data_IF_522487062437
#
_entry.id   IF_522487062437
#
_cell.length_a   1.000
_cell.length_b   1.000
_cell.length_c   1.000
_cell.angle_alpha   90.00
_cell.angle_beta   90.00
_cell.angle_gamma   90.00
#
_symmetry.space_group_name_H-M   'P 1'
#
loop_
_entity.id
_entity.type
_entity.pdbx_description
1 polymer ?
#
# COMPACT_ATOMS: atom_id res chain seq x y z
N UNK A 1 8.55 16.38 -5.81
CA UNK A 1 7.64 15.15 -6.41
C UNK A 1 7.63 14.19 -5.36
N UNK A 2 6.72 13.77 -5.04
CA UNK A 2 6.31 12.77 -3.93
C UNK A 2 7.07 11.28 -4.80
N UNK A 3 7.71 10.45 -3.84
CA UNK A 3 8.28 9.29 -4.49
C UNK A 3 6.89 8.15 -3.31
N UNK A 4 7.36 6.91 -3.84
CA UNK A 4 6.53 6.10 -3.67
C UNK A 4 7.01 5.65 -1.96
N UNK A 5 5.34 5.07 -1.64
CA UNK A 5 5.47 4.96 0.45
C UNK A 5 5.19 6.46 0.99
N UNK A 6 5.65 7.33 0.61
CA UNK A 6 5.05 8.98 1.28
C UNK A 6 3.64 9.01 1.13
N UNK A 7 3.32 10.07 2.34
CA UNK A 7 2.20 10.48 2.79
C UNK A 7 1.79 11.77 2.60
N UNK A 8 0.41 12.13 2.66
CA UNK A 8 -0.06 13.35 3.22
C UNK A 8 -0.26 13.41 4.87
N UNK A 9 -0.51 14.57 5.31
CA UNK A 9 -1.30 14.71 6.69
C UNK A 9 -2.67 15.84 6.04
N UNK A 10 -3.55 15.35 5.96
CA UNK A 10 -4.77 16.26 5.85
C UNK A 10 -5.91 16.52 7.05
N UNK A 11 -6.64 17.57 6.67
CA UNK A 11 -7.71 17.88 7.75
C UNK A 11 -8.98 18.63 7.09
N UNK A 12 -10.21 18.64 7.02
CA UNK A 12 -11.33 18.14 6.22
C UNK A 12 -12.14 19.73 6.86
N UNK A 13 -12.07 20.09 8.08
CA UNK A 13 -12.71 21.33 8.84
C UNK A 13 -11.43 21.81 9.76
N UNK A 14 -11.62 22.88 10.38
CA UNK A 14 -11.50 23.60 11.87
C UNK A 14 -11.01 22.69 12.66
N UNK A 15 -12.98 21.91 12.91
CA UNK A 15 -12.74 20.83 14.27
C UNK A 15 -12.67 19.49 13.53
N UNK A 16 -11.46 19.03 12.59
CA UNK A 16 -11.13 18.22 11.87
C UNK A 16 -10.30 17.32 12.85
N UNK A 17 -10.33 16.42 12.61
CA UNK A 17 -8.44 15.84 13.07
C UNK A 17 -7.52 15.83 11.86
N UNK A 18 -6.31 15.50 12.16
CA UNK A 18 -5.28 15.26 11.29
C UNK A 18 -5.22 14.14 10.90
N UNK A 19 -5.24 13.44 9.67
CA UNK A 19 -5.24 12.06 9.52
C UNK A 19 -4.04 11.74 8.13
N UNK A 20 -3.30 10.66 8.56
CA UNK A 20 -2.17 10.54 7.32
C UNK A 20 -3.17 10.06 6.51
N UNK A 21 -2.47 10.16 4.81
CA UNK A 21 -3.01 9.12 3.76
C UNK A 21 -2.26 9.78 2.60
N UNK A 22 -2.21 8.11 2.30
CA UNK A 22 -0.77 7.84 1.37
C UNK A 22 -1.19 8.49 -0.04
N UNK A 23 -0.40 8.99 -1.12
CA UNK A 23 -0.22 9.53 -2.11
C UNK A 23 -0.02 8.40 -2.74
N UNK A 24 -1.35 8.04 -3.27
CA UNK A 24 -1.61 6.93 -4.42
C UNK A 24 -0.77 7.30 -5.66
N UNK A 25 -1.00 8.69 -6.52
CA UNK A 25 -0.25 9.06 -7.64
C UNK A 25 0.00 10.45 -7.52
N UNK A 26 -0.16 11.09 -8.69
CA UNK A 26 0.68 12.52 -8.64
C UNK A 26 0.88 12.97 -10.23
N UNK A 27 0.29 14.13 -10.46
CA UNK A 27 0.06 14.28 -11.48
C UNK A 27 1.07 16.28 -11.56
N UNK A 28 2.35 16.42 -11.84
CA UNK A 28 3.24 17.57 -12.22
C UNK A 28 2.78 18.61 -12.56
N UNK A 29 2.09 17.95 -14.11
CA UNK A 29 1.59 19.23 -15.29
C UNK A 29 -0.09 20.15 -14.46
N UNK A 30 -0.60 18.81 -14.34
CA UNK A 30 -1.61 19.22 -13.36
C UNK A 30 -2.06 19.98 -12.15
N UNK A 31 -0.99 20.01 -11.31
CA UNK A 31 -0.92 20.22 -9.68
C UNK A 31 -1.19 19.50 -8.97
N UNK A 32 -2.01 18.19 -9.44
CA UNK A 32 -2.81 16.90 -8.71
C UNK A 32 -2.23 16.58 -8.10
N UNK A 33 -2.56 15.63 -7.14
CA UNK A 33 -2.16 14.70 -5.63
C UNK A 33 -3.59 14.14 -5.59
N UNK A 34 -3.42 12.38 -6.26
CA UNK A 34 -4.68 11.37 -5.87
C UNK A 34 -4.77 10.80 -4.84
N UNK A 35 -5.35 10.47 -3.96
CA UNK A 35 -5.06 9.86 -2.81
C UNK A 35 -6.80 8.77 -2.76
N UNK A 36 -6.49 7.99 -2.13
CA UNK A 36 -7.70 6.60 -2.07
C UNK A 36 -7.85 6.80 -0.37
N UNK A 37 -9.66 6.51 -0.32
CA UNK A 37 -9.58 6.63 1.02
C UNK A 37 -11.24 5.78 1.60
N UNK A 38 -10.58 4.96 2.11
CA UNK A 38 -11.78 3.97 3.02
C UNK A 38 -13.02 4.83 4.36
N UNK A 39 -14.03 4.61 3.72
CA UNK A 39 -14.83 5.46 5.02
C UNK A 39 -14.86 4.60 6.03
N UNK A 40 -14.09 4.55 7.34
CA UNK A 40 -14.02 3.82 8.32
C UNK A 40 -13.87 4.44 9.61
N UNK A 41 -14.55 6.30 9.63
CA UNK A 41 -14.76 6.79 10.68
C UNK A 41 -14.92 8.38 10.60
N UNK A 42 -15.27 9.11 11.55
CA UNK A 42 -15.43 10.38 11.29
C UNK A 42 -14.89 11.36 10.56
N UNK A 43 -13.67 11.21 10.36
CA UNK A 43 -13.07 11.97 9.52
C UNK A 43 -13.18 11.70 8.17
N UNK A 44 -12.69 10.45 7.61
CA UNK A 44 -12.90 9.96 6.31
C UNK A 44 -14.73 9.46 5.89
N UNK A 45 -15.64 9.80 6.62
CA UNK A 45 -16.78 10.02 6.63
C UNK A 45 -17.26 11.25 6.05
N UNK A 46 -16.45 12.48 6.83
CA UNK A 46 -16.73 13.92 6.44
C UNK A 46 -15.90 13.87 4.84
N UNK A 47 -14.46 13.39 4.80
CA UNK A 47 -13.88 13.65 3.61
C UNK A 47 -14.71 13.05 2.14
N UNK A 48 -16.12 12.01 2.41
CA UNK A 48 -16.74 11.01 1.16
C UNK A 48 -17.87 11.82 0.83
N UNK A 49 -18.03 12.99 1.86
CA UNK A 49 -19.33 14.12 1.48
C UNK A 49 -18.28 15.22 0.55
N UNK A 50 -17.81 15.53 0.20
CA UNK A 50 -16.89 16.78 -0.66
C UNK A 50 -17.02 16.29 -2.14
N UNK A 51 -17.35 17.47 -2.67
CA UNK A 51 -17.77 17.45 -4.05
C UNK A 51 -16.67 17.74 -4.72
N UNK A 52 -16.49 18.11 -6.19
CA UNK A 52 -15.31 19.31 -6.76
C UNK A 52 -15.77 20.32 -6.43
N UNK A 53 -14.84 21.01 -6.38
CA UNK A 53 -14.50 22.27 -5.66
C UNK A 53 -14.54 23.19 -4.71
N UNK A 54 -14.94 21.59 -3.49
CA UNK A 54 -14.80 21.95 -2.18
C UNK A 54 -13.29 21.59 -1.49
N UNK A 55 -12.85 22.73 -0.55
CA UNK A 55 -11.55 22.82 -0.43
C UNK A 55 -11.53 22.22 1.30
N UNK A 56 -9.83 21.08 1.46
CA UNK A 56 -9.78 20.77 2.68
C UNK A 56 -8.79 21.94 3.29
N UNK A 57 -9.32 21.84 5.08
CA UNK A 57 -8.46 23.34 5.49
C UNK A 57 -7.11 23.13 5.90
N UNK A 58 -6.40 21.95 5.78
CA UNK A 58 -4.99 21.38 5.75
C UNK A 58 -4.62 20.62 4.79
N UNK A 59 -3.76 20.99 4.10
CA UNK A 59 -3.36 19.18 3.20
C UNK A 59 -1.36 20.01 2.89
N UNK A 60 -0.99 18.60 3.51
CA UNK A 60 0.60 19.20 3.97
C UNK A 60 1.01 17.89 3.53
N UNK A 61 2.31 17.84 2.85
CA UNK A 61 3.50 17.04 2.55
C UNK A 61 3.94 16.88 0.86
N UNK A 62 4.85 16.53 0.50
CA UNK A 62 5.04 15.16 0.42
C UNK A 62 5.42 15.02 2.33
N UNK A 63 5.53 13.98 2.92
CA UNK A 63 5.34 13.04 4.39
C UNK A 63 6.08 11.81 4.17
N UNK A 64 7.28 11.75 5.06
CA UNK A 64 7.52 10.02 5.31
C UNK A 64 8.89 10.06 4.45
N UNK A 65 9.82 8.57 4.47
CA UNK A 65 10.53 8.59 3.89
C UNK A 65 9.76 7.77 2.27
N UNK A 66 10.54 7.62 1.51
CA UNK A 66 10.44 6.93 0.35
C UNK A 66 10.85 5.56 0.41
N UNK A 67 10.09 4.44 -0.34
CA UNK A 67 9.94 3.42 -0.49
C UNK A 67 11.49 3.12 -0.99
N UNK A 68 12.71 2.16 -0.46
CA UNK A 68 13.73 1.52 -1.07
C UNK A 68 13.42 0.89 -2.11
N UNK A 69 13.61 1.44 -3.66
CA UNK A 69 13.30 0.19 -5.15
C UNK A 69 14.38 -0.28 -5.64
N UNK A 70 16.05 0.29 -5.39
CA UNK A 70 17.23 0.19 -5.91
C UNK A 70 17.70 -0.68 -5.86
N UNK A 71 17.98 -1.20 -6.84
CA UNK A 71 18.82 -2.70 -7.01
C UNK A 71 17.95 -4.30 -7.25
N UNK A 72 17.19 -3.66 -7.30
CA UNK A 72 16.01 -5.32 -7.21
C UNK A 72 15.26 -5.70 -8.72
N UNK A 73 15.46 -6.23 -9.04
CA UNK A 73 15.63 -6.58 -10.66
C UNK A 73 13.62 -7.80 -10.62
N UNK A 74 13.16 -8.42 -9.71
CA UNK A 74 12.39 -9.24 -9.72
C UNK A 74 11.69 -8.90 -8.49
N UNK A 75 10.32 -8.56 -8.23
CA UNK A 75 10.08 -8.65 -6.85
C UNK A 75 8.17 -8.67 -6.65
N UNK A 76 7.97 -9.41 -6.15
CA UNK A 76 6.26 -9.38 -5.38
C UNK A 76 5.48 -8.33 -4.31
N UNK A 77 4.86 -7.81 -5.65
CA UNK A 77 3.98 -6.92 -3.93
C UNK A 77 2.86 -7.41 -4.01
N UNK A 78 2.15 -7.91 -2.75
CA UNK A 78 1.36 -8.35 -2.02
C UNK A 78 0.13 -7.33 -1.24
N UNK A 79 -1.11 -6.73 -1.88
CA UNK A 79 -1.94 -6.26 -1.64
C UNK A 79 -2.88 -6.56 -0.75
N UNK A 80 -3.51 -5.76 0.19
CA UNK A 80 -4.74 -6.32 0.77
C UNK A 80 -5.89 -5.43 0.96
N UNK A 81 -7.32 -4.87 0.62
CA UNK A 81 -8.14 -4.52 0.94
C UNK A 81 -7.64 -3.01 0.73
N UNK A 82 -8.44 -1.76 1.09
CA UNK A 82 -7.33 -0.78 1.07
C UNK A 82 -5.84 -0.26 0.84
N UNK A 83 -5.16 -1.52 1.14
CA UNK A 83 -3.82 -1.14 1.40
C UNK A 83 -3.03 -1.60 0.01
N UNK A 84 -4.06 -2.18 -1.10
CA UNK A 84 -3.57 -2.10 -2.64
C UNK A 84 -3.24 -0.34 -3.04
N UNK A 85 -4.24 0.66 -2.39
CA UNK A 85 -3.59 1.89 -2.93
C UNK A 85 -2.64 2.54 -2.21
N UNK A 86 -1.99 2.08 -1.44
CA UNK A 86 -0.64 1.91 -1.13
C UNK A 86 0.57 0.87 -1.53
N UNK A 87 0.00 -0.40 -1.67
CA UNK A 87 0.65 -0.80 -2.74
C UNK A 87 1.23 -0.74 -4.17
N UNK A 88 -0.09 -0.35 -4.96
CA UNK A 88 0.16 0.54 -6.31
C UNK A 88 1.30 1.56 -6.44
N UNK A 89 1.51 2.62 -5.83
CA UNK A 89 2.49 3.51 -6.12
C UNK A 89 4.22 2.78 -5.97
N UNK A 90 4.00 1.70 -5.18
CA UNK A 90 5.32 0.78 -4.69
C UNK A 90 5.49 -0.10 -6.34
N UNK A 91 4.80 -0.94 -6.35
CA UNK A 91 4.47 -1.30 -7.70
C UNK A 91 4.91 -0.72 -9.08
N UNK A 92 4.30 0.42 -9.13
CA UNK A 92 4.60 1.45 -10.40
C UNK A 92 6.25 1.49 -10.60
N UNK A 93 6.30 2.05 -9.18
CA UNK A 93 8.13 2.14 -9.44
C UNK A 93 8.86 1.39 -9.87
N UNK A 94 9.05 0.01 -8.79
CA UNK A 94 9.42 -1.30 -9.55
C UNK A 94 9.48 -1.57 -11.29
N UNK A 95 8.32 -1.03 -11.58
CA UNK A 95 7.77 -1.46 -13.26
C UNK A 95 8.00 -0.70 -14.19
N UNK A 96 8.34 0.63 -13.84
CA UNK A 96 8.51 1.92 -14.21
C UNK A 96 10.78 2.08 -14.14
N UNK A 97 11.13 0.86 -12.93
CA UNK A 97 12.76 1.30 -12.87
C UNK A 97 13.23 -0.30 -14.29
N UNK A 98 12.03 -0.57 -14.53
CA UNK A 98 12.64 -2.20 -15.66
C UNK A 98 12.79 -3.30 -14.81
N UNK A 99 12.25 -3.22 -13.20
CA UNK A 99 12.57 -4.52 -12.85
C UNK A 99 10.78 -5.71 -13.10
N UNK A 100 11.18 -6.90 -13.09
CA UNK A 100 10.09 -8.03 -13.28
C UNK A 100 8.68 -7.73 -12.11
N UNK A 101 7.53 -7.30 -11.89
CA UNK A 101 7.04 -7.25 -11.19
C UNK A 101 5.51 -8.40 -10.68
N UNK A 102 5.41 -9.22 -10.21
CA UNK A 102 4.42 -9.44 -10.27
C UNK A 102 3.88 -9.05 -8.98
N UNK A 103 2.22 -9.44 -9.22
CA UNK A 103 1.20 -8.52 -8.39
C UNK A 103 0.38 -9.45 -7.61
N UNK A 104 0.27 -9.72 -6.35
CA UNK A 104 -1.14 -10.68 -5.73
C UNK A 104 -1.91 -9.78 -4.89
N UNK A 105 -3.00 -9.15 -5.22
CA UNK A 105 -4.08 -8.23 -4.40
C UNK A 105 -5.32 -9.07 -4.04
N UNK A 106 -5.76 -8.65 -2.82
CA UNK A 106 -6.93 -10.14 -2.03
C UNK A 106 -7.84 -8.76 -1.40
N UNK A 107 -8.85 -9.13 -1.14
CA UNK A 107 -10.35 -8.81 -1.79
C UNK A 107 -11.36 -9.51 -0.57
N UNK A 108 -12.17 -8.94 0.20
CA UNK A 108 -13.30 -10.20 0.41
C UNK A 108 -14.00 -10.65 -0.49
N UNK A 109 -14.53 -9.39 -1.13
CA UNK A 109 -15.65 -9.48 -2.18
C UNK A 109 -15.16 -9.28 -3.63
N UNK A 110 -16.36 -9.15 -4.54
CA UNK A 110 -15.54 -8.65 -5.78
C UNK A 110 -16.01 -7.22 -6.16
N UNK A 111 -16.58 -6.64 -5.25
CA UNK A 111 -17.47 -5.21 -4.79
C UNK A 111 -16.29 -4.40 -4.84
N UNK A 112 -15.40 -4.84 -3.44
CA UNK A 112 -14.44 -4.54 -2.71
C UNK A 112 -13.18 -3.92 -3.84
N UNK A 113 -12.87 -4.94 -4.82
CA UNK A 113 -11.75 -4.76 -5.91
C UNK A 113 -11.50 -3.23 -6.05
N UNK A 114 -10.36 -2.90 -5.85
CA UNK A 114 -9.63 -1.65 -6.49
C UNK A 114 -8.28 -1.30 -7.20
N UNK A 115 -8.19 -0.53 -7.94
CA UNK A 115 -7.34 -0.43 -9.11
C UNK A 115 -6.77 -1.64 -9.70
N UNK A 116 -7.48 -2.49 -10.38
CA UNK A 116 -7.40 -3.68 -10.92
C UNK A 116 -6.64 -3.40 -12.36
N UNK A 117 -7.36 -2.33 -13.25
CA UNK A 117 -6.08 -2.08 -14.90
C UNK A 117 -5.15 -1.60 -14.18
N UNK A 118 -4.89 -0.57 -13.31
CA UNK A 118 -3.74 -0.29 -12.94
C UNK A 118 -2.61 -1.08 -12.95
N UNK A 119 -2.94 -1.82 -12.15
CA UNK A 119 -2.36 -3.23 -11.43
C UNK A 119 -1.72 -4.01 -12.43
N UNK A 120 -2.78 -4.34 -13.08
CA UNK A 120 -2.42 -5.24 -14.51
C UNK A 120 -1.87 -4.49 -16.11
N UNK A 121 -1.83 -2.79 -16.03
CA UNK A 121 -0.63 -2.32 -16.52
C UNK A 121 0.56 -2.06 -16.40
N UNK A 122 0.65 -2.41 -14.88
CA UNK A 122 1.57 -1.70 -14.33
C UNK A 122 2.74 -3.63 -13.24
N UNK A 123 2.38 -4.37 -13.90
CA UNK A 123 2.95 -5.94 -13.75
C UNK A 123 2.85 -6.67 -14.74
N UNK A 124 3.87 -7.45 -14.47
CA UNK A 124 4.17 -8.65 -15.41
C UNK A 124 3.38 -9.91 -15.26
N UNK A 125 2.85 -9.66 -14.08
CA UNK A 125 1.61 -11.03 -13.63
C UNK A 125 0.59 -10.23 -12.60
N UNK A 126 -0.70 -10.60 -12.80
CA UNK A 126 -1.52 -10.01 -11.68
C UNK A 126 -2.18 -11.04 -11.30
N UNK A 127 -2.35 -11.46 -10.29
CA UNK A 127 -3.45 -12.35 -9.60
C UNK A 127 -4.11 -11.88 -8.29
N UNK A 128 -5.53 -11.89 -9.07
CA UNK A 128 -6.82 -10.83 -7.95
C UNK A 128 -7.48 -12.32 -7.23
N UNK A 129 -7.32 -12.07 -5.55
CA UNK A 129 -8.11 -13.20 -4.83
C UNK A 129 -9.03 -12.64 -4.34
N UNK A 130 -10.09 -13.55 -4.20
CA UNK A 130 -10.76 -13.24 -2.98
C UNK A 130 -11.84 -13.85 -2.43
N UNK A 131 -11.82 -13.73 -1.04
CA UNK A 131 -12.60 -14.79 0.08
C UNK A 131 -13.56 -15.93 -0.12
N UNK A 132 -14.32 -15.34 -0.59
CA UNK A 132 -15.69 -15.45 -1.24
C UNK A 132 -15.55 -16.83 -2.31
N UNK A 133 -14.68 -16.03 -3.15
CA UNK A 133 -14.27 -16.12 -4.46
C UNK A 133 -15.59 -16.23 -5.45
N UNK A 134 -15.73 -14.81 -5.23
CA UNK A 134 -16.72 -13.64 -5.96
C UNK A 134 -16.08 -13.53 -7.72
N UNK A 135 -15.00 -13.40 -7.62
CA UNK A 135 -14.33 -12.57 -8.49
C UNK A 135 -12.44 -13.16 -8.32
N UNK A 136 -11.90 -13.17 -9.17
CA UNK A 136 -10.39 -14.18 -9.71
C UNK A 136 -10.49 -15.33 -9.07
N UNK A 137 -9.22 -15.48 -8.25
CA UNK A 137 -9.20 -16.53 -7.45
C UNK A 137 -9.90 -16.81 -5.99
N UNK A 138 -10.73 -17.65 -5.63
CA UNK A 138 -11.20 -18.18 -4.39
C UNK A 138 -9.81 -18.10 -3.47
N UNK A 139 -9.87 -18.19 -2.57
CA UNK A 139 -8.55 -18.07 -1.50
C UNK A 139 -7.92 -16.68 -0.86
N UNK A 140 -6.63 -16.59 -0.33
CA UNK A 140 -5.72 -16.06 0.75
C UNK A 140 -4.38 -15.71 -0.31
N UNK A 141 -3.97 -14.71 -0.17
CA UNK A 141 -2.99 -13.96 -0.96
C UNK A 141 -1.76 -14.68 -0.76
N UNK A 142 -1.49 -15.56 0.28
CA UNK A 142 -0.05 -16.06 1.09
C UNK A 142 -0.38 -17.51 0.26
N UNK A 143 -1.74 -18.02 -0.12
CA UNK A 143 -1.33 -19.59 -0.88
C UNK A 143 -1.16 -19.10 -2.21
N UNK A 144 -1.30 -17.87 -3.06
CA UNK A 144 -0.92 -17.66 -4.73
C UNK A 144 0.23 -16.97 -4.35
N UNK A 145 0.62 -16.64 -3.73
CA UNK A 145 1.86 -16.39 -3.18
C UNK A 145 3.23 -17.36 -3.02
N UNK A 146 2.51 -18.65 -2.38
CA UNK A 146 3.52 -19.72 -1.96
C UNK A 146 3.53 -20.65 -3.22
N UNK A 147 2.61 -20.74 -4.03
CA UNK A 147 2.64 -20.74 -5.16
C UNK A 147 3.48 -20.64 -6.69
N UNK A 148 3.44 -19.10 -6.15
CA UNK A 148 4.65 -18.65 -6.92
C UNK A 148 5.90 -19.03 -6.75
N UNK A 149 6.29 -18.97 -5.82
CA UNK A 149 7.37 -19.40 -5.07
C UNK A 149 7.29 -20.75 -5.38
N UNK A 150 6.88 -21.69 -5.03
CA UNK A 150 7.46 -23.01 -5.23
C UNK A 150 7.11 -23.43 -7.08
N UNK A 151 6.25 -22.35 -7.55
CA UNK A 151 6.93 -22.80 -9.16
C UNK A 151 8.04 -21.85 -9.54
N UNK A 152 8.99 -21.89 -8.40
CA UNK A 152 10.60 -21.37 -9.15
C UNK A 152 11.01 -19.82 -9.30
N UNK A 153 9.65 -19.09 -9.02
CA UNK A 153 9.73 -17.70 -9.08
C UNK A 153 10.85 -17.07 -7.94
N UNK A 154 11.89 -16.71 -8.11
CA UNK A 154 13.14 -16.32 -7.35
C UNK A 154 12.75 -14.65 -6.93
N UNK A 155 12.72 -14.07 -6.38
CA UNK A 155 12.07 -12.62 -5.91
C UNK A 155 13.38 -12.21 -5.09
N UNK A 156 13.86 -10.99 -4.92
CA UNK A 156 14.70 -10.35 -4.82
C UNK A 156 14.25 -9.88 -3.40
N UNK A 157 12.87 -9.42 -3.13
CA UNK A 157 12.07 -8.77 -2.18
C UNK A 157 10.79 -9.05 -2.55
N UNK A 158 9.49 -9.54 -0.81
CA UNK A 158 8.32 -9.55 -1.20
C UNK A 158 8.15 -7.71 -0.21
N UNK A 159 6.65 -7.68 -0.61
CA UNK A 159 6.28 -6.22 -0.16
C UNK A 159 4.87 -6.59 0.22
N UNK A 160 4.42 -6.29 1.28
CA UNK A 160 3.14 -6.60 1.58
C UNK A 160 2.47 -5.56 2.43
N UNK A 161 1.61 -4.89 2.01
CA UNK A 161 0.58 -3.76 2.37
C UNK A 161 -0.62 -4.26 2.55
N UNK A 162 -1.51 -4.37 3.87
CA UNK A 162 -2.47 -4.65 4.18
C UNK A 162 -2.95 -4.34 5.57
N UNK A 163 -3.73 -5.41 5.62
CA UNK A 163 -4.07 -5.55 7.62
C UNK A 163 -3.25 -6.61 7.83
N UNK A 164 -2.71 -6.34 9.06
CA UNK A 164 -1.85 -6.83 10.02
C UNK A 164 -1.42 -8.35 10.14
N UNK A 165 -2.77 -9.28 10.17
CA UNK A 165 -2.64 -10.65 9.84
C UNK A 165 -2.42 -10.90 8.76
N UNK A 166 -2.86 -10.19 7.75
CA UNK A 166 -2.38 -10.89 5.88
C UNK A 166 -0.84 -10.11 6.31
N UNK A 167 0.12 -9.75 6.09
CA UNK A 167 1.63 -8.87 6.92
C UNK A 167 1.98 -10.29 6.91
N UNK A 168 1.63 -10.24 8.56
CA UNK A 168 2.50 -11.58 9.43
C UNK A 168 2.20 -12.94 8.56
N UNK A 169 1.23 -13.21 7.69
CA UNK A 169 1.09 -14.64 6.85
C UNK A 169 2.03 -14.64 5.89
N UNK A 170 2.03 -13.47 5.36
CA UNK A 170 2.96 -13.52 4.12
C UNK A 170 4.51 -13.58 4.60
N UNK A 171 4.64 -12.31 5.61
CA UNK A 171 5.91 -13.05 6.52
C UNK A 171 6.19 -14.45 6.58
N UNK A 172 5.75 -14.69 7.13
CA UNK A 172 5.78 -16.33 7.95
C UNK A 172 5.83 -16.92 6.05
N UNK A 173 4.59 -17.46 5.39
CA UNK A 173 5.09 -17.51 3.80
C UNK A 173 6.19 -17.79 3.05
N UNK A 174 7.24 -17.03 3.24
CA UNK A 174 8.43 -16.54 2.70
C UNK A 174 9.80 -16.55 3.24
N UNK A 175 9.40 -16.97 4.42
CA UNK A 175 10.03 -17.25 5.58
C UNK A 175 10.98 -18.31 5.40
N UNK A 176 10.69 -19.65 5.36
CA UNK A 176 10.95 -20.87 4.67
C UNK A 176 12.05 -20.66 3.51
N UNK A 177 11.73 -19.81 3.05
CA UNK A 177 12.20 -19.83 1.37
C UNK A 177 13.58 -18.66 1.22
N UNK A 178 13.50 -18.10 2.55
CA UNK A 178 15.05 -17.05 2.79
C UNK A 178 14.57 -15.82 1.94
N UNK A 179 13.44 -15.50 1.58
CA UNK A 179 13.18 -14.70 0.88
C UNK A 179 12.67 -12.90 1.55
N UNK A 180 13.45 -11.92 1.62
CA UNK A 180 13.67 -10.73 2.62
C UNK A 180 12.07 -10.15 2.30
N UNK A 181 11.46 -9.75 3.17
CA UNK A 181 9.89 -9.39 3.37
C UNK A 181 10.02 -7.84 3.82
N UNK A 182 9.78 -7.13 2.56
CA UNK A 182 9.03 -5.69 3.94
C UNK A 182 7.73 -5.64 4.26
N UNK A 183 7.04 -5.32 4.99
CA UNK A 183 5.64 -5.29 5.73
C UNK A 183 5.62 -3.28 5.96
N UNK A 184 4.60 -2.78 5.39
CA UNK A 184 3.77 -1.70 5.75
C UNK A 184 3.30 -1.64 6.65
N UNK A 185 3.71 -0.76 7.90
CA UNK A 185 3.06 -1.03 9.23
C UNK A 185 2.77 0.30 9.35
N UNK A 186 1.39 0.28 9.82
CA UNK A 186 0.13 1.55 9.60
C UNK A 186 0.02 1.50 11.00
N UNK A 187 0.74 2.23 11.96
CA UNK A 187 0.89 3.25 13.31
C UNK A 187 0.04 4.18 13.67
N UNK A 188 -0.35 4.71 14.80
CA UNK A 188 -1.00 5.48 15.10
C UNK A 188 0.22 6.91 14.37
N UNK A 189 -0.42 8.08 13.96
CA UNK A 189 0.59 8.43 13.56
C UNK A 189 -0.06 10.18 13.61
N UNK A 190 0.90 11.08 14.25
CA UNK A 190 0.03 12.54 14.75
C UNK A 190 0.48 13.97 13.93
N UNK A 191 2.22 13.81 14.12
CA UNK A 191 2.86 14.63 12.94
C UNK A 191 3.19 14.51 12.01
N UNK A 192 3.55 13.64 11.37
CA UNK A 192 3.77 13.31 10.26
C UNK A 192 5.53 13.50 10.20
N UNK A 193 6.15 14.17 10.83
CA UNK A 193 7.44 14.82 10.66
C UNK A 193 8.49 13.61 11.38
N UNK A 194 7.82 13.10 12.36
CA UNK A 194 9.41 12.43 13.33
C UNK A 194 9.24 12.98 14.26
N UNK A 195 8.98 14.11 14.41
CA UNK A 195 9.22 14.48 15.74
C UNK A 195 8.63 14.45 17.01
N UNK A 196 7.07 14.22 17.16
CA UNK A 196 6.18 13.25 18.27
C UNK A 196 6.65 11.85 18.07
N UNK A 197 7.79 11.13 17.44
CA UNK A 197 7.67 9.90 18.13
C UNK A 197 6.33 8.96 18.19
N UNK A 198 4.80 9.54 17.92
CA UNK A 198 3.93 8.06 18.28
C UNK A 198 3.78 7.05 17.45
N UNK A 199 4.52 7.16 16.28
CA UNK A 199 4.56 5.56 15.51
C UNK A 199 5.43 4.83 15.30
N UNK A 200 6.34 5.11 16.88
CA UNK A 200 7.55 4.02 17.22
C UNK A 200 6.95 2.50 16.99
N UNK A 201 7.49 1.78 16.50
CA UNK A 201 7.62 0.55 17.09
C UNK A 201 8.79 -0.11 17.29
N UNK A 202 8.57 -1.26 18.03
CA UNK A 202 9.97 -2.11 17.76
C UNK A 202 9.94 -3.39 16.90
N UNK A 203 11.19 -3.73 15.95
CA UNK A 203 11.58 -4.60 15.18
C UNK A 203 12.55 -5.07 15.43
N UNK A 204 12.57 -6.47 15.86
CA UNK A 204 14.35 -7.36 16.05
C UNK A 204 14.75 -6.90 17.70
N UNK A 205 14.04 -5.71 18.65
CA UNK A 205 14.53 -5.28 19.59
C UNK A 205 14.71 -3.99 19.65
N UNK A 206 14.92 -3.30 17.99
CA UNK A 206 15.53 -2.22 17.91
C UNK A 206 13.92 -1.26 17.32
N UNK A 207 14.27 0.21 17.65
CA UNK A 207 13.28 1.16 17.81
C UNK A 207 13.09 1.53 16.19
N UNK A 208 12.10 1.68 15.95
CA UNK A 208 12.05 2.20 14.20
C UNK A 208 10.94 3.05 14.28
N UNK A 209 10.62 4.10 12.75
CA UNK A 209 9.85 5.20 13.06
C UNK A 209 9.16 4.64 11.45
#
# INVERSE_FOLDING_TARGET
>A
KAQPGQFIILRVDEKGERIPITINAYDPEKGTVTIIVQTVGATTEKLSHLNEGDCLQDFVGPLGKATETEGKKKVCVVGGGVGCAIAYPVLKKFHDDGAEVHAIVGFRTEDLVILEEDFKKSSDKLIVCTDDGSYGRKGLVTDALKELIEAGNQYDEVFAIGPMIMMKFVSKTTEPYGVPTTVSMSHIMIDGTGMCGGCRLSVGGEMKF
#
